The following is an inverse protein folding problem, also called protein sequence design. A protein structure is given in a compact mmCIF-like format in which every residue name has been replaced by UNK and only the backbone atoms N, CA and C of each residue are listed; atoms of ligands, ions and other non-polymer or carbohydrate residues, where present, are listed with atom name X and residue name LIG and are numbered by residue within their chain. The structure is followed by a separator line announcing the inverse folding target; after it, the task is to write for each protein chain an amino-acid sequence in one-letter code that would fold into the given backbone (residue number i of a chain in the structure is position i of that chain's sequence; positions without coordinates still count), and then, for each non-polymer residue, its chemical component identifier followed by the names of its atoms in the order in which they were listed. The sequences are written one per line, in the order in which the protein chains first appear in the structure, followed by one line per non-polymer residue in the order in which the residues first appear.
data_IF_252168497835
#
_entry.id   IF_252168497835
#
_cell.length_a   1.000
_cell.length_b   1.000
_cell.length_c   1.000
_cell.angle_alpha   90.00
_cell.angle_beta   90.00
_cell.angle_gamma   90.00
#
_symmetry.space_group_name_H-M   'P 1'
#
loop_
_entity.id
_entity.type
_entity.pdbx_description
1 polymer ?
#
# COMPACT_ATOMS: atom_id res chain seq x y z
N UNK A 1 34.67 -6.00 23.77
CA UNK A 1 33.54 -5.69 24.23
C UNK A 1 33.85 -4.24 24.20
N UNK A 2 34.47 -3.76 25.07
CA UNK A 2 34.58 -1.82 24.94
C UNK A 2 34.09 -1.04 23.70
N UNK A 3 34.47 -1.65 22.21
CA UNK A 3 33.77 -1.16 21.16
C UNK A 3 32.64 -1.11 21.37
N UNK A 4 31.77 -2.41 21.74
CA UNK A 4 30.28 -2.81 21.46
C UNK A 4 29.81 -1.74 22.62
N UNK A 5 29.93 -1.56 23.86
CA UNK A 5 29.57 -0.51 24.91
C UNK A 5 29.33 0.55 24.41
N UNK A 6 30.29 1.15 23.85
CA UNK A 6 30.69 2.38 23.59
C UNK A 6 29.75 3.12 22.30
N UNK A 7 29.61 1.77 21.16
CA UNK A 7 28.72 1.66 20.44
C UNK A 7 26.93 2.49 20.94
N UNK A 8 26.97 0.92 21.86
CA UNK A 8 25.28 1.62 22.90
C UNK A 8 24.99 2.37 23.18
N UNK A 9 25.95 3.34 23.88
CA UNK A 9 26.00 4.33 24.54
C UNK A 9 25.43 5.78 22.94
N UNK A 10 26.68 5.76 22.54
CA UNK A 10 25.94 6.54 21.17
C UNK A 10 25.35 6.76 20.07
N UNK A 11 24.68 5.03 20.59
CA UNK A 11 23.17 4.87 19.74
C UNK A 11 22.06 5.81 20.61
N UNK A 12 21.73 5.37 21.95
CA UNK A 12 20.91 6.16 22.84
C UNK A 12 21.27 7.54 22.67
N UNK A 13 22.58 7.83 23.07
CA UNK A 13 22.77 9.31 22.93
C UNK A 13 22.30 10.03 21.58
N UNK A 14 22.75 9.41 20.52
CA UNK A 14 22.31 10.04 19.32
C UNK A 14 20.38 9.69 18.95
N UNK A 15 19.77 9.21 19.66
CA UNK A 15 18.45 8.82 19.74
C UNK A 15 17.52 9.36 20.31
N UNK A 16 17.96 9.84 21.92
CA UNK A 16 17.65 11.29 22.34
C UNK A 16 17.76 12.60 21.43
N UNK A 17 19.23 12.61 20.72
CA UNK A 17 19.39 14.13 20.66
C UNK A 17 18.33 14.35 19.32
N UNK A 18 18.01 12.87 18.35
CA UNK A 18 16.64 12.59 17.55
C UNK A 18 15.95 13.18 17.97
N UNK A 19 15.32 12.44 19.18
CA UNK A 19 14.04 12.51 19.09
C UNK A 19 13.50 13.98 19.81
N UNK A 20 14.77 14.61 20.66
CA UNK A 20 14.35 16.36 21.05
C UNK A 20 14.60 17.08 19.51
N UNK A 21 15.13 17.12 18.82
CA UNK A 21 14.89 17.89 17.29
C UNK A 21 13.60 17.37 17.06
N UNK A 22 13.14 16.45 16.77
CA UNK A 22 11.72 15.91 15.63
C UNK A 22 10.68 16.31 16.38
N UNK A 23 11.02 16.61 17.77
CA UNK A 23 9.37 16.70 18.86
C UNK A 23 9.12 18.38 18.38
N UNK A 24 9.81 18.81 17.84
CA UNK A 24 9.54 20.26 17.28
C UNK A 24 8.97 20.51 16.08
N UNK A 25 8.53 19.29 15.36
CA UNK A 25 7.82 18.93 14.18
C UNK A 25 6.87 18.14 14.20
N UNK A 26 5.59 18.64 13.36
CA UNK A 26 4.67 17.70 13.60
C UNK A 26 4.69 17.16 12.04
N UNK A 27 3.71 15.89 11.62
CA UNK A 27 3.44 14.82 10.58
C UNK A 27 1.73 14.79 10.81
N UNK A 28 1.36 15.09 9.53
CA UNK A 28 -0.06 15.23 9.48
C UNK A 28 -0.59 14.32 7.94
N UNK A 29 -0.82 13.17 8.29
CA UNK A 29 -1.52 12.32 7.20
C UNK A 29 -3.07 12.04 7.40
N UNK A 30 -3.85 11.50 5.96
CA UNK A 30 -5.28 11.50 6.13
C UNK A 30 -4.70 10.00 5.60
N UNK A 31 -5.62 9.21 6.46
CA UNK A 31 -5.65 7.73 5.89
C UNK A 31 -6.31 6.76 6.72
N UNK A 32 -7.35 6.18 6.36
CA UNK A 32 -8.12 4.90 6.98
C UNK A 32 -6.75 3.70 7.22
N UNK A 33 -5.91 3.26 6.37
CA UNK A 33 -5.63 2.50 6.12
C UNK A 33 -3.96 2.21 6.97
N UNK A 34 -2.88 1.14 6.29
CA UNK A 34 -1.65 0.57 6.50
C UNK A 34 -0.60 2.17 6.55
N UNK A 35 -0.94 3.22 5.82
CA UNK A 35 -0.29 4.09 5.57
C UNK A 35 -0.09 5.12 7.47
N UNK A 36 -1.22 5.84 7.48
CA UNK A 36 -1.78 5.94 8.42
C UNK A 36 -1.05 5.25 10.30
N UNK A 37 -1.33 4.15 9.89
CA UNK A 37 -0.36 3.08 11.20
C UNK A 37 0.96 3.26 10.93
N UNK A 38 1.60 3.41 9.72
CA UNK A 38 2.81 3.05 9.49
C UNK A 38 3.43 4.51 9.66
N UNK A 39 2.94 5.74 9.03
CA UNK A 39 3.44 7.01 9.57
C UNK A 39 3.37 7.29 10.75
N UNK A 40 2.22 7.23 11.83
CA UNK A 40 1.43 6.96 12.75
C UNK A 40 2.97 6.73 14.15
N UNK A 41 3.18 4.99 13.80
CA UNK A 41 3.30 4.14 14.49
C UNK A 41 5.10 4.35 14.61
N UNK A 42 5.53 4.82 13.22
CA UNK A 42 7.06 4.89 12.60
C UNK A 42 7.30 6.76 13.68
N UNK A 43 6.71 7.52 12.91
CA UNK A 43 6.60 8.85 13.08
C UNK A 43 6.86 9.43 14.98
N UNK A 44 5.91 8.75 15.48
CA UNK A 44 6.09 9.14 17.01
C UNK A 44 6.77 8.23 17.45
N UNK A 45 7.86 7.10 17.26
CA UNK A 45 8.43 6.27 17.58
C UNK A 45 10.01 6.86 17.59
N UNK A 46 10.17 7.78 16.46
CA UNK A 46 11.29 8.58 15.88
C UNK A 46 11.01 10.11 16.70
N UNK A 47 10.24 10.48 17.42
CA UNK A 47 9.62 11.82 18.16
C UNK A 47 8.74 13.05 17.54
N UNK A 48 8.80 12.70 16.37
CA UNK A 48 7.17 13.56 15.64
C UNK A 48 6.05 13.73 16.94
N UNK A 49 5.11 14.93 16.79
CA UNK A 49 3.85 14.81 17.08
C UNK A 49 2.79 14.40 15.77
N UNK A 50 2.51 13.52 15.66
CA UNK A 50 2.02 12.76 14.48
C UNK A 50 0.30 12.71 15.25
N UNK A 51 -0.17 13.63 13.94
CA UNK A 51 -1.94 13.35 13.69
C UNK A 51 -2.13 12.87 12.56
N UNK A 52 -2.94 11.68 12.56
CA UNK A 52 -3.74 10.92 11.79
C UNK A 52 -5.13 11.16 11.98
N UNK A 53 -5.63 11.69 10.19
CA UNK A 53 -7.28 12.18 9.97
C UNK A 53 -7.53 10.91 9.47
N UNK A 54 -8.36 10.46 10.14
CA UNK A 54 -9.01 9.26 9.68
C UNK A 54 -11.25 9.59 9.38
N UNK A 55 -11.78 8.77 8.59
CA UNK A 55 -13.06 8.73 8.60
C UNK A 55 -13.20 7.81 9.58
N UNK A 56 -14.58 8.46 10.40
CA UNK A 56 -15.48 7.71 11.53
C UNK A 56 -15.42 6.43 11.52
N UNK A 57 -15.85 5.68 9.88
CA UNK A 57 -15.82 4.64 9.70
C UNK A 57 -14.76 3.94 9.14
N UNK A 58 -13.86 4.22 10.14
CA UNK A 58 -12.44 3.34 9.61
C UNK A 58 -12.32 2.06 10.80
N UNK A 59 -11.33 1.28 11.06
CA UNK A 59 -11.70 0.29 11.66
C UNK A 59 -11.52 0.70 13.18
N UNK A 60 -12.11 0.86 14.44
CA UNK A 60 -11.83 1.14 15.99
C UNK A 60 -10.56 0.60 16.15
N UNK A 61 -9.84 -0.91 16.00
CA UNK A 61 -8.84 -1.72 16.42
C UNK A 61 -7.46 -0.19 16.21
N UNK A 62 -7.61 0.17 14.79
CA UNK A 62 -6.74 1.54 13.82
C UNK A 62 -6.51 1.89 14.93
N UNK A 63 -7.68 3.12 14.72
CA UNK A 63 -7.28 4.13 16.06
C UNK A 63 -6.74 3.89 17.45
N UNK A 64 -7.34 3.01 18.07
CA UNK A 64 -7.00 2.61 19.25
C UNK A 64 -5.44 2.24 19.15
N UNK A 65 -4.82 1.31 18.48
CA UNK A 65 -3.52 1.06 18.16
C UNK A 65 -2.58 2.71 17.99
N UNK A 66 -3.20 3.42 16.80
CA UNK A 66 -2.59 4.55 16.86
C UNK A 66 -2.75 5.49 18.20
N UNK A 67 -3.80 5.72 18.77
CA UNK A 67 -3.64 6.14 19.90
C UNK A 67 -2.96 5.71 21.52
N UNK A 68 -2.84 4.48 21.67
CA UNK A 68 -1.59 3.87 22.26
C UNK A 68 0.01 3.75 21.84
N UNK A 69 0.19 4.25 20.62
CA UNK A 69 1.68 4.73 20.32
C UNK A 69 2.04 6.04 20.52
N UNK A 70 0.85 6.96 21.18
CA UNK A 70 1.14 8.52 21.07
C UNK A 70 0.52 9.01 20.03
N UNK A 71 -0.05 8.94 18.93
CA UNK A 71 -0.30 9.55 17.80
C UNK A 71 -1.90 9.83 18.03
N UNK A 72 -2.22 11.45 18.00
CA UNK A 72 -3.29 11.93 18.00
C UNK A 72 -4.39 11.71 16.93
N UNK A 73 -5.40 10.78 16.87
CA UNK A 73 -6.21 10.49 15.97
C UNK A 73 -7.62 11.45 15.79
N UNK A 74 -7.46 12.11 14.51
CA UNK A 74 -8.88 13.10 14.27
C UNK A 74 -10.05 12.48 13.27
N UNK A 75 -11.17 12.47 13.94
CA UNK A 75 -12.16 11.58 13.51
C UNK A 75 -12.93 12.73 12.61
N UNK A 76 -13.81 12.07 11.51
CA UNK A 76 -14.41 13.01 10.86
C UNK A 76 -15.65 11.89 10.14
N UNK A 77 -17.15 12.80 10.01
CA UNK A 77 -18.06 12.48 9.86
C UNK A 77 -18.03 12.17 8.61
N UNK A 78 -17.50 12.24 7.51
CA UNK A 78 -17.51 12.04 5.81
C UNK A 78 -16.01 11.10 5.65
N UNK A 79 -16.21 11.54 4.05
CA UNK A 79 -15.48 9.96 3.85
C UNK A 79 -13.53 10.07 3.64
N UNK A 80 -13.13 9.33 3.00
CA UNK A 80 -11.83 9.23 3.32
C UNK A 80 -11.20 10.47 2.25
N UNK A 81 -11.83 11.29 1.61
CA UNK A 81 -11.34 12.55 0.64
C UNK A 81 -12.01 13.92 1.91
N UNK A 82 -12.49 14.00 2.28
CA UNK A 82 -12.84 14.63 3.08
C UNK A 82 -11.76 14.94 4.26
N UNK A 83 -11.54 13.51 4.79
CA UNK A 83 -10.44 13.15 6.12
C UNK A 83 -9.15 13.85 5.37
N UNK A 84 -8.75 13.66 4.17
CA UNK A 84 -7.79 14.26 3.76
C UNK A 84 -7.61 15.41 3.50
N UNK A 85 -8.83 16.48 2.69
CA UNK A 85 -8.20 17.55 2.64
C UNK A 85 -8.02 18.11 4.35
N UNK A 86 -8.82 17.94 4.95
CA UNK A 86 -8.91 18.68 6.28
C UNK A 86 -7.40 18.56 6.90
N UNK A 87 -6.30 17.70 6.95
CA UNK A 87 -5.59 16.69 7.32
C UNK A 87 -4.69 18.19 6.65
N UNK A 88 -4.46 18.17 5.31
CA UNK A 88 -3.52 19.30 4.07
C UNK A 88 -3.95 20.53 4.75
N UNK A 89 -5.16 21.28 4.87
CA UNK A 89 -5.89 22.37 5.46
C UNK A 89 -4.65 22.65 6.64
N UNK A 90 -4.86 21.92 7.95
CA UNK A 90 -4.44 21.98 9.10
C UNK A 90 -2.78 21.54 9.14
N UNK A 91 -2.55 20.98 8.32
CA UNK A 91 -0.55 21.10 8.15
C UNK A 91 -0.49 22.28 7.18
N UNK A 92 -0.85 22.68 6.94
CA UNK A 92 -0.90 24.31 6.02
C UNK A 92 -0.79 25.37 7.22
N UNK A 93 -1.31 25.43 7.81
CA UNK A 93 -1.69 26.32 9.14
C UNK A 93 -0.06 26.90 10.13
N UNK A 94 0.83 25.43 10.06
CA UNK A 94 1.58 25.33 11.21
C UNK A 94 3.31 25.26 10.16
N UNK A 95 4.08 26.61 10.13
CA UNK A 95 5.36 25.65 8.97
C UNK A 95 6.14 24.62 9.55
N UNK A 96 5.97 24.39 11.10
CA UNK A 96 6.46 23.68 11.71
C UNK A 96 5.90 22.02 11.09
N UNK A 97 4.54 21.76 10.44
CA UNK A 97 4.24 20.48 10.10
C UNK A 97 4.85 20.33 8.48
N UNK A 98 4.15 19.08 8.28
CA UNK A 98 4.36 18.69 7.03
C UNK A 98 3.21 17.39 6.93
N UNK A 99 2.38 17.38 5.91
CA UNK A 99 1.12 16.51 5.56
C UNK A 99 2.36 15.62 4.51
N UNK A 100 1.95 14.66 4.89
CA UNK A 100 2.27 13.41 4.07
C UNK A 100 1.00 12.99 3.06
N UNK A 101 1.41 13.41 2.14
CA UNK A 101 -0.24 13.07 1.12
C UNK A 101 0.32 11.94 0.20
N UNK A 102 -0.45 11.18 0.46
CA UNK A 102 -0.78 9.68 -0.48
C UNK A 102 -0.94 9.83 -1.97
N UNK A 103 -1.76 10.83 -1.87
CA UNK A 103 -2.26 11.51 -3.60
C UNK A 103 -1.21 12.47 -4.40
N UNK A 104 -0.25 13.05 -3.46
CA UNK A 104 1.10 13.75 -4.76
C UNK A 104 1.92 13.84 -4.02
N UNK A 105 2.70 12.94 -3.16
CA UNK A 105 3.96 13.11 -2.49
C UNK A 105 4.35 12.43 -3.01
N UNK A 106 5.86 12.98 -4.01
CA UNK A 106 7.17 12.44 -4.63
C UNK A 106 8.05 11.74 -3.89
N UNK A 107 8.03 11.83 -2.75
CA UNK A 107 9.13 11.22 -1.45
C UNK A 107 8.32 9.87 -1.46
N UNK A 108 7.11 10.14 -1.13
CA UNK A 108 6.89 8.80 -0.29
C UNK A 108 6.30 7.54 -2.06
N UNK A 109 6.20 8.23 -2.97
CA UNK A 109 5.90 7.36 -3.74
C UNK A 109 7.39 6.79 -4.52
N UNK A 110 8.54 7.66 -4.32
CA UNK A 110 9.97 6.75 -4.65
C UNK A 110 10.47 6.26 -3.47
N UNK A 111 9.82 6.60 -1.92
CA UNK A 111 10.11 5.75 -1.06
C UNK A 111 9.22 4.08 -0.72
N UNK A 112 8.07 4.15 -1.91
CA UNK A 112 7.88 2.75 -1.98
C UNK A 112 8.57 2.37 -3.12
N UNK A 113 9.27 2.80 -4.35
CA UNK A 113 10.25 2.42 -5.20
C UNK A 113 11.00 1.35 -4.83
N UNK A 114 11.49 2.33 -3.82
CA UNK A 114 12.81 0.83 -2.69
C UNK A 114 12.31 -0.43 -2.35
N UNK A 115 11.30 -0.77 -2.51
CA UNK A 115 11.05 -1.98 -2.03
C UNK A 115 11.45 -2.82 -3.18
N UNK A 116 11.67 -2.49 -4.89
CA UNK A 116 11.93 -3.47 -5.58
C UNK A 116 13.60 -3.96 -5.52
N UNK A 117 14.31 -3.07 -5.00
CA UNK A 117 15.31 -2.94 -4.66
C UNK A 117 15.81 -4.29 -3.78
N UNK A 118 14.60 -4.31 -2.71
CA UNK A 118 14.92 -5.24 -1.99
C UNK A 118 14.57 -6.49 -2.36
N UNK A 119 13.60 -6.90 -3.20
CA UNK A 119 12.58 -7.73 -3.74
C UNK A 119 13.81 -8.38 -4.61
N UNK A 120 14.75 -7.32 -5.77
CA UNK A 120 15.87 -8.07 -5.97
C UNK A 120 16.94 -9.03 -5.77
N UNK A 121 17.29 -8.18 -4.23
CA UNK A 121 18.07 -9.10 -3.35
C UNK A 121 17.63 -10.43 -3.13
N UNK A 122 16.39 -10.60 -2.62
CA UNK A 122 15.71 -11.56 -2.35
C UNK A 122 15.19 -12.49 -3.36
N UNK A 123 15.20 -12.52 -4.65
CA UNK A 123 14.90 -13.68 -5.70
C UNK A 123 16.66 -13.53 -6.21
N UNK A 124 17.44 -13.00 -5.87
CA UNK A 124 18.96 -13.47 -6.77
C UNK A 124 19.39 -14.55 -5.12
N UNK A 125 18.98 -14.14 -3.93
CA UNK A 125 18.79 -14.85 -3.06
C UNK A 125 18.54 -16.70 -3.30
N UNK A 126 17.86 -16.05 -3.39
CA UNK A 126 16.27 -17.76 -3.34
C UNK A 126 16.72 -18.27 -5.17
N UNK A 127 17.73 -18.05 -5.82
CA UNK A 127 18.29 -18.24 -7.31
C UNK A 127 16.93 -18.29 -7.90
N UNK A 128 15.89 -17.21 -8.11
CA UNK A 128 14.97 -17.30 -8.72
C UNK A 128 15.31 -16.13 -10.33
N UNK A 129 15.39 -16.47 -11.30
CA UNK A 129 16.21 -15.76 -12.38
C UNK A 129 15.05 -14.80 -12.75
N UNK A 130 15.16 -13.63 -13.21
CA UNK A 130 14.01 -12.70 -13.95
C UNK A 130 14.56 -12.40 -15.03
N UNK A 131 14.60 -12.59 -16.34
CA UNK A 131 14.76 -12.07 -17.36
C UNK A 131 14.08 -12.85 -18.43
N UNK A 132 14.63 -12.39 -20.15
CA UNK A 132 13.44 -12.83 -21.11
C UNK A 132 13.26 -14.13 -21.43
N UNK A 133 13.85 -14.89 -20.90
CA UNK A 133 13.10 -16.58 -21.02
C UNK A 133 12.22 -16.94 -19.15
N UNK A 134 12.14 -16.07 -18.95
CA UNK A 134 11.89 -16.69 -17.16
C UNK A 134 11.34 -15.04 -16.77
N UNK A 135 10.24 -13.99 -17.11
CA UNK A 135 9.52 -12.87 -17.13
C UNK A 135 9.12 -13.53 -15.76
N UNK A 136 9.15 -12.06 -14.54
CA UNK A 136 8.22 -11.88 -13.34
C UNK A 136 6.84 -11.35 -13.44
N UNK A 137 5.69 -11.90 -13.28
CA UNK A 137 4.48 -10.99 -13.02
C UNK A 137 3.84 -10.40 -11.83
N UNK A 138 3.64 -9.14 -11.53
CA UNK A 138 3.49 -8.57 -10.34
C UNK A 138 2.28 -8.57 -10.11
N UNK A 139 1.44 -9.13 -9.13
CA UNK A 139 0.57 -8.64 -9.11
C UNK A 139 0.29 -7.66 -7.34
N UNK A 140 0.08 -6.87 -7.79
CA UNK A 140 -0.06 -5.32 -6.35
C UNK A 140 -1.26 -4.68 -6.02
N UNK A 141 -2.20 -5.26 -4.70
CA UNK A 141 -3.46 -4.65 -4.41
C UNK A 141 -3.13 -3.10 -4.86
N UNK A 142 -4.54 -1.82 -5.60
CA UNK A 142 -4.25 -0.81 -5.75
C UNK A 142 -5.70 -0.33 -4.71
N UNK A 143 -5.51 0.50 -3.98
CA UNK A 143 -5.92 1.87 -3.55
C UNK A 143 -5.94 3.25 -4.36
N UNK A 144 -5.51 4.42 -3.89
CA UNK A 144 -5.25 5.13 -4.73
C UNK A 144 -4.22 5.27 -5.16
N UNK A 145 -2.84 4.18 -5.29
CA UNK A 145 -1.92 4.00 -6.34
C UNK A 145 -0.93 4.23 -5.80
N UNK A 146 -0.53 5.39 -4.74
CA UNK A 146 0.93 5.51 -4.03
C UNK A 146 1.90 4.12 -3.94
N UNK A 147 1.68 4.04 -3.50
CA UNK A 147 2.34 2.48 -3.38
C UNK A 147 2.31 1.59 -3.78
N UNK A 148 1.48 1.05 -4.73
CA UNK A 148 1.29 -0.09 -6.10
C UNK A 148 2.25 1.01 -7.29
N UNK A 149 1.70 2.33 -7.17
CA UNK A 149 2.56 2.76 -8.22
C UNK A 149 4.00 2.78 -8.00
N UNK A 150 4.63 3.32 -6.59
CA UNK A 150 6.00 3.59 -6.71
C UNK A 150 6.31 2.17 -7.03
N UNK A 151 6.14 1.00 -6.34
CA UNK A 151 6.67 -0.49 -6.54
C UNK A 151 7.00 -0.54 -7.76
N UNK A 152 5.59 -0.27 -8.81
CA UNK A 152 5.63 -0.94 -10.07
C UNK A 152 6.94 0.16 -11.00
N UNK A 153 7.20 1.50 -10.54
CA UNK A 153 7.78 1.90 -11.00
C UNK A 153 9.31 1.61 -10.65
N UNK A 154 9.58 1.27 -9.32
CA UNK A 154 10.71 0.55 -9.17
C UNK A 154 11.27 -0.73 -9.62
N UNK A 155 10.60 -1.24 -10.20
CA UNK A 155 10.29 -2.99 -10.27
C UNK A 155 10.80 -2.61 -11.88
N UNK A 156 10.45 -1.93 -12.63
CA UNK A 156 10.42 -1.13 -13.69
C UNK A 156 11.86 -0.62 -14.06
N UNK A 157 12.66 -0.23 -13.07
CA UNK A 157 14.10 0.43 -12.95
C UNK A 157 14.80 -0.74 -12.76
N UNK A 158 14.61 -1.52 -11.47
CA UNK A 158 15.21 -2.49 -11.77
C UNK A 158 15.31 -4.11 -12.62
N UNK A 159 13.97 -4.45 -13.32
CA UNK A 159 13.89 -5.01 -14.36
C UNK A 159 13.76 -4.94 -15.61
N UNK A 160 13.59 -3.93 -15.61
CA UNK A 160 13.26 -3.50 -17.17
C UNK A 160 11.55 -4.10 -17.83
N UNK A 161 11.80 -4.46 -19.06
CA UNK A 161 10.71 -5.26 -19.45
C UNK A 161 10.22 -6.74 -18.90
N UNK A 162 11.13 -7.00 -18.16
CA UNK A 162 11.23 -8.74 -17.87
C UNK A 162 10.16 -9.03 -17.03
N UNK A 163 9.54 -7.64 -16.28
CA UNK A 163 8.77 -7.37 -14.87
C UNK A 163 7.37 -7.32 -15.84
N UNK A 164 6.12 -7.70 -15.43
CA UNK A 164 5.11 -7.00 -15.78
C UNK A 164 4.20 -7.04 -14.47
N UNK A 165 3.70 -6.07 -14.64
CA UNK A 165 3.17 -5.25 -13.22
C UNK A 165 1.48 -5.10 -13.44
N UNK A 166 0.71 -5.77 -12.44
CA UNK A 166 -0.64 -5.98 -12.92
C UNK A 166 -1.08 -5.35 -11.45
N UNK A 167 -1.90 -4.52 -11.64
CA UNK A 167 -2.78 -3.91 -10.31
C UNK A 167 -4.05 -4.63 -9.97
N UNK A 168 -4.53 -5.04 -8.78
CA UNK A 168 -5.62 -5.42 -8.52
C UNK A 168 -6.83 -4.75 -7.39
N UNK A 169 -7.83 -4.71 -7.86
CA UNK A 169 -8.71 -3.71 -7.10
C UNK A 169 -9.76 -3.84 -6.89
N UNK A 170 -10.71 -3.79 -6.07
CA UNK A 170 -12.49 -4.31 -5.63
C UNK A 170 -12.94 -3.90 -6.98
N UNK A 171 -13.59 -4.88 -6.75
CA UNK A 171 -14.84 -4.27 -8.24
C UNK A 171 -15.75 -3.27 -8.16
N UNK A 172 -16.36 -3.25 -6.90
CA UNK A 172 -16.82 -2.42 -6.31
C UNK A 172 -16.34 -0.54 -6.17
N UNK A 173 -14.71 -0.85 -6.11
CA UNK A 173 -13.79 0.75 -5.94
C UNK A 173 -12.46 0.75 -7.00
N UNK A 174 -12.75 0.42 -8.38
CA UNK A 174 -11.74 -0.14 -8.71
C UNK A 174 -10.92 1.40 -9.91
N UNK A 175 -10.40 2.21 -9.06
CA UNK A 175 -10.59 4.13 -9.28
C UNK A 175 -9.43 4.07 -10.17
N UNK A 176 -8.57 3.17 -10.04
CA UNK A 176 -7.11 3.14 -10.71
C UNK A 176 -7.42 2.88 -12.39
N UNK A 177 -8.02 1.59 -12.34
CA UNK A 177 -8.15 0.85 -13.63
C UNK A 177 -9.11 1.89 -14.57
N UNK A 178 -10.02 2.73 -13.84
CA UNK A 178 -11.51 3.18 -14.46
C UNK A 178 -10.66 4.71 -14.98
N UNK A 179 -9.63 5.25 -13.68
CA UNK A 179 -8.70 6.75 -14.25
C UNK A 179 -7.57 6.30 -15.27
N UNK A 180 -7.22 5.13 -15.87
CA UNK A 180 -6.35 4.67 -16.78
C UNK A 180 -6.88 4.24 -18.14
N UNK A 181 -7.99 3.49 -18.36
CA UNK A 181 -9.11 3.16 -19.52
C UNK A 181 -9.87 4.47 -19.63
N UNK A 182 -10.39 4.94 -19.01
CA UNK A 182 -10.89 6.22 -19.52
C UNK A 182 -10.16 7.44 -19.95
N UNK A 183 -8.70 7.30 -19.79
CA UNK A 183 -7.64 8.56 -19.95
C UNK A 183 -7.73 9.48 -19.45
N UNK A 184 -8.61 10.03 -18.45
CA UNK A 184 -9.31 11.02 -17.73
C UNK A 184 -8.34 11.39 -16.18
N UNK A 185 -8.06 10.11 -15.77
CA UNK A 185 -7.04 10.18 -14.77
C UNK A 185 -8.02 10.39 -13.73
N UNK A 186 -7.22 11.40 -12.41
CA UNK A 186 -8.07 11.63 -11.42
C UNK A 186 -9.37 12.62 -11.82
N UNK A 187 -8.97 12.77 -13.04
CA UNK A 187 -10.58 13.48 -13.13
C UNK A 187 -11.91 12.98 -13.10
N UNK A 188 -11.81 11.29 -13.21
CA UNK A 188 -13.13 10.69 -12.74
C UNK A 188 -12.97 9.75 -11.38
N UNK A 189 -14.53 9.62 -11.10
CA UNK A 189 -14.29 8.50 -9.61
C UNK A 189 -15.24 7.50 -10.48
N UNK A 190 -15.35 6.56 -9.31
CA UNK A 190 -16.45 5.26 -9.40
C UNK A 190 -17.77 5.40 -9.21
N UNK A 191 -17.99 6.39 -8.58
CA UNK A 191 -19.42 6.80 -8.45
C UNK A 191 -20.16 7.28 -9.59
N UNK A 192 -19.18 8.31 -10.61
CA UNK A 192 -19.31 8.46 -11.90
C UNK A 192 -20.05 7.85 -12.87
N UNK A 193 -19.64 6.40 -12.47
CA UNK A 193 -20.01 4.89 -13.00
C UNK A 193 -21.02 4.28 -12.53
N UNK A 194 -21.40 4.75 -11.86
CA UNK A 194 -22.34 3.84 -10.60
C UNK A 194 -22.24 3.18 -9.72
N UNK A 195 -20.97 3.00 -9.65
CA UNK A 195 -20.13 2.12 -8.56
C UNK A 195 -19.94 3.18 -6.94
N UNK A 196 -20.34 1.81 -5.85
CA UNK A 196 -20.58 2.48 -4.95
C UNK A 196 -19.41 2.89 -3.65
N UNK A 197 -18.19 2.83 -4.30
CA UNK A 197 -16.77 2.36 -3.52
C UNK A 197 -16.32 1.89 -2.21
N UNK A 198 -17.84 0.97 -1.87
CA UNK A 198 -17.46 0.38 -0.99
C UNK A 198 -17.22 -1.27 -0.90
N UNK A 199 -16.27 -2.05 0.16
CA UNK A 199 -15.75 -2.83 -0.46
C UNK A 199 -15.03 -3.14 1.23
N UNK A 200 -15.14 -4.85 0.87
CA UNK A 200 -14.40 -5.27 2.82
C UNK A 200 -12.98 -5.36 2.53
N UNK A 201 -12.33 -4.98 1.39
CA UNK A 201 -10.60 -4.23 1.52
C UNK A 201 -10.75 -3.11 1.95
N UNK A 202 -11.18 -2.51 2.82
CA UNK A 202 -10.47 -0.99 3.61
C UNK A 202 -9.70 -0.32 2.78
N UNK A 203 -8.60 -1.16 3.04
CA UNK A 203 -7.49 0.13 2.74
C UNK A 203 -7.35 -0.02 0.80
N UNK A 204 -8.28 -0.55 0.44
CA UNK A 204 -8.59 -0.23 -1.21
C UNK A 204 -10.04 0.69 -1.69
N UNK A 205 -10.44 0.66 -0.81
CA UNK A 205 -12.10 1.72 -0.54
C UNK A 205 -12.01 3.12 -0.96
N UNK A 206 -11.49 3.01 -2.17
CA UNK A 206 -11.02 4.36 -2.74
C UNK A 206 -12.10 4.58 -3.82
N UNK A 207 -12.50 5.97 -3.83
CA UNK A 207 -13.20 6.75 -4.97
C UNK A 207 -12.14 6.50 -6.17
N UNK A 208 -11.67 7.83 -6.05
CA UNK A 208 -10.80 8.67 -7.09
C UNK A 208 -9.11 7.99 -6.90
N UNK A 209 -8.71 7.96 -8.13
CA UNK A 209 -6.87 7.29 -7.94
C UNK A 209 -6.21 8.92 -7.69
N UNK A 210 -4.79 8.14 -7.47
CA UNK A 210 -4.02 9.61 -7.18
C UNK A 210 -3.48 10.13 -8.51
N UNK A 211 -3.71 11.16 -9.40
CA UNK A 211 -2.98 11.91 -10.48
C UNK A 211 -1.59 11.96 -10.74
N UNK A 212 -0.97 12.08 -9.36
CA UNK A 212 0.45 11.81 -9.75
C UNK A 212 0.98 10.05 -9.84
N UNK A 213 0.43 9.60 -9.52
CA UNK A 213 0.51 7.77 -9.39
C UNK A 213 0.14 7.33 -10.43
N UNK A 214 -1.17 7.82 -10.97
CA UNK A 214 -1.65 7.33 -12.23
C UNK A 214 -0.80 7.88 -13.34
N UNK A 215 -0.20 9.16 -13.75
CA UNK A 215 0.59 9.80 -14.22
C UNK A 215 1.84 8.76 -15.13
N UNK A 216 2.43 8.71 -13.37
CA UNK A 216 3.53 7.58 -13.60
C UNK A 216 3.33 6.63 -13.93
N UNK A 217 2.90 6.02 -13.93
CA UNK A 217 2.52 4.64 -13.88
C UNK A 217 1.49 4.15 -15.21
N UNK A 218 1.04 5.15 -15.70
CA UNK A 218 0.13 4.88 -17.17
C UNK A 218 1.01 3.61 -18.52
N UNK A 219 1.90 4.06 -18.72
CA UNK A 219 2.50 3.21 -19.58
C UNK A 219 3.91 2.15 -18.99
N UNK A 220 4.03 2.06 -17.87
CA UNK A 220 4.46 1.07 -16.80
C UNK A 220 3.62 -0.57 -16.53
N UNK A 221 2.26 0.52 -16.17
CA UNK A 221 1.74 -1.13 -15.61
C UNK A 221 1.20 -2.18 -17.24
N UNK A 222 0.79 -3.09 -16.79
CA UNK A 222 0.74 -3.73 -17.95
C UNK A 222 -1.00 -3.85 -17.84
N UNK A 223 -1.55 -4.03 -17.08
CA UNK A 223 -2.97 -3.93 -16.57
C UNK A 223 -3.47 -4.03 -15.43
N UNK A 224 -4.70 -4.64 -15.37
CA UNK A 224 -5.31 -4.53 -14.40
C UNK A 224 -6.61 -5.49 -14.18
N UNK A 225 -6.47 -6.34 -12.66
CA UNK A 225 -7.85 -7.42 -12.48
C UNK A 225 -8.67 -6.61 -11.11
N UNK A 226 -9.91 -6.68 -11.77
CA UNK A 226 -10.80 -6.46 -10.06
C UNK A 226 -11.09 -7.71 -9.65
N UNK A 227 -11.51 -7.87 -8.46
CA UNK A 227 -11.81 -8.74 -7.53
C UNK A 227 -13.06 -8.54 -6.63
N UNK A 228 -14.24 -9.54 -6.93
CA UNK A 228 -15.26 -9.17 -5.79
C UNK A 228 -15.29 -9.55 -4.85
N UNK A 229 -15.65 -8.99 -3.86
CA UNK A 229 -15.80 -9.27 -1.92
C UNK A 229 -15.60 -10.69 -1.66
N UNK A 230 -16.23 -11.15 -1.87
CA UNK A 230 -16.79 -12.38 -1.41
C UNK A 230 -15.21 -13.28 -1.85
N UNK A 231 -14.48 -12.93 -2.53
CA UNK A 231 -13.18 -13.44 -3.13
C UNK A 231 -12.42 -13.64 -1.93
N UNK A 232 -12.49 -12.05 -0.90
CA UNK A 232 -11.39 -11.45 -0.26
C UNK A 232 -10.92 -12.94 0.95
N UNK A 233 -12.29 -13.06 1.37
CA UNK A 233 -11.82 -14.17 2.76
C UNK A 233 -11.22 -15.92 2.45
N UNK A 234 -12.42 -16.25 1.35
CA UNK A 234 -11.91 -17.15 0.88
C UNK A 234 -10.20 -17.27 0.67
N UNK A 235 -9.26 -16.44 -0.08
CA UNK A 235 -7.85 -16.35 -0.44
C UNK A 235 -7.30 -15.86 1.02
N UNK A 236 -7.72 -14.99 2.22
CA UNK A 236 -7.47 -15.18 3.42
C UNK A 236 -7.04 -16.93 4.22
N UNK A 237 -7.83 -17.35 3.90
CA UNK A 237 -8.16 -18.31 4.73
C UNK A 237 -7.08 -19.52 4.09
N UNK A 238 -7.22 -19.49 2.46
CA UNK A 238 -6.66 -20.50 1.73
C UNK A 238 -4.87 -20.02 2.17
N UNK A 239 -4.28 -19.07 2.09
CA UNK A 239 -3.59 -18.43 2.32
C UNK A 239 -3.07 -19.22 4.43
N UNK A 240 -3.90 -19.01 4.88
CA UNK A 240 -3.57 -18.85 6.67
C UNK A 240 -3.24 -20.67 6.49
N UNK A 241 -4.09 -21.35 5.74
CA UNK A 241 -4.46 -23.04 5.71
C UNK A 241 -2.89 -23.58 5.50
N UNK A 242 -2.24 -22.77 4.03
CA UNK A 242 -1.48 -23.64 3.22
C UNK A 242 -0.12 -23.10 3.95
N UNK A 243 -0.19 -21.69 4.48
CA UNK A 243 1.32 -20.95 4.49
C UNK A 243 1.38 -20.61 5.98
N UNK A 244 0.42 -20.65 6.82
CA UNK A 244 0.37 -20.19 8.21
C UNK A 244 0.55 -18.89 8.14
N UNK A 245 0.23 -17.82 6.88
CA UNK A 245 0.60 -16.54 6.99
C UNK A 245 -1.09 -16.09 6.92
N UNK A 246 -1.32 -14.20 7.71
CA UNK A 246 -2.43 -14.02 7.84
C UNK A 246 -2.26 -12.68 6.94
N UNK A 247 -2.72 -12.27 6.27
CA UNK A 247 -2.95 -11.26 5.99
C UNK A 247 -4.26 -10.58 5.67
N UNK A 248 -4.54 -9.33 5.50
CA UNK A 248 -5.73 -8.83 5.88
C UNK A 248 -6.57 -8.84 4.37
N UNK A 249 -7.61 -8.57 4.11
CA UNK A 249 -8.62 -8.31 3.00
C UNK A 249 -8.12 -8.08 1.93
N UNK A 250 -7.68 -6.89 1.79
CA UNK A 250 -7.20 -5.67 1.35
C UNK A 250 -6.14 -6.26 0.99
N UNK A 251 -4.87 -6.94 1.35
CA UNK A 251 -3.80 -7.67 0.72
C UNK A 251 -4.24 -8.80 0.16
N UNK A 252 -5.42 -9.54 0.59
CA UNK A 252 -5.55 -10.71 -0.36
C UNK A 252 -6.14 -10.45 -1.80
N UNK A 253 -6.39 -9.58 -1.92
CA UNK A 253 -7.45 -8.88 -3.60
C UNK A 253 -6.13 -9.26 -4.57
N UNK A 254 -5.06 -9.33 -4.12
CA UNK A 254 -3.95 -9.69 -5.64
C UNK A 254 -3.65 -11.07 -5.75
N UNK A 255 -4.57 -11.73 -4.87
CA UNK A 255 -4.78 -13.74 -5.35
C UNK A 255 -5.51 -13.81 -6.42
N UNK A 256 -6.12 -13.04 -6.69
CA UNK A 256 -6.71 -13.02 -8.12
C UNK A 256 -5.92 -13.03 -9.37
N UNK A 257 -5.35 -12.50 -9.27
CA UNK A 257 -4.25 -12.21 -10.08
C UNK A 257 -3.65 -13.66 -11.07
N UNK A 258 -2.95 -13.92 -10.08
CA UNK A 258 -2.33 -15.54 -10.61
C UNK A 258 -2.92 -16.21 -11.18
N UNK A 259 -4.40 -16.30 -10.49
CA UNK A 259 -5.70 -17.37 -10.71
C UNK A 259 -6.72 -16.91 -12.16
N UNK A 260 -6.05 -15.71 -12.78
CA UNK A 260 -6.80 -15.30 -13.98
C UNK A 260 -5.58 -14.65 -14.82
N UNK A 261 -4.50 -15.31 -14.56
CA UNK A 261 -3.35 -14.99 -15.42
C UNK A 261 -3.56 -15.17 -17.01
N UNK A 262 -4.43 -16.69 -16.90
CA UNK A 262 -4.24 -16.75 -18.44
C UNK A 262 -5.58 -15.65 -19.14
N UNK A 263 -5.93 -15.02 -18.73
CA UNK A 263 -6.82 -13.98 -19.38
C UNK A 263 -6.58 -12.76 -19.84
N UNK A 264 -4.50 -12.55 -19.18
CA UNK A 264 -4.25 -11.21 -20.02
C UNK A 264 -2.93 -11.77 -20.23
N UNK A 265 -2.68 -13.19 -20.53
CA UNK A 265 -1.26 -13.49 -20.19
C UNK A 265 -0.37 -13.20 -22.06
N UNK A 266 -1.49 -13.83 -23.14
CA UNK A 266 -0.97 -13.54 -24.34
C UNK A 266 -0.52 -11.85 -24.87
N UNK A 267 -1.06 -11.57 -24.31
CA UNK A 267 -0.84 -9.59 -24.17
C UNK A 267 0.16 -9.08 -24.04
N UNK A 268 0.68 -9.78 -22.46
CA UNK A 268 1.84 -9.37 -21.70
C UNK A 268 3.09 -10.35 -21.94
N UNK A 269 2.70 -11.45 -22.61
CA UNK A 269 4.09 -12.64 -22.34
C UNK A 269 4.32 -12.96 -23.77
N UNK A 270 3.60 -12.91 -24.84
CA UNK A 270 3.30 -13.24 -26.61
C UNK A 270 3.49 -15.05 -26.31
N UNK A 271 4.99 -15.69 -27.30
CA UNK A 271 4.98 -17.03 -26.98
C UNK A 271 5.79 -17.42 -25.68
N UNK A 272 6.00 -17.03 -24.94
CA UNK A 272 6.77 -17.59 -23.51
C UNK A 272 6.01 -18.81 -22.88
N UNK A 273 6.99 -19.89 -22.57
CA UNK A 273 5.91 -20.37 -22.02
C UNK A 273 5.35 -20.40 -20.56
N UNK A 274 4.41 -20.56 -19.80
CA UNK A 274 3.81 -20.71 -18.66
C UNK A 274 4.60 -21.07 -17.55
N UNK A 275 5.04 -22.44 -17.59
CA UNK A 275 5.79 -22.69 -16.54
C UNK A 275 7.10 -21.83 -16.74
N UNK A 276 7.59 -21.00 -17.50
CA UNK A 276 8.64 -20.04 -17.28
C UNK A 276 7.96 -18.86 -16.42
N UNK A 277 6.93 -18.38 -16.15
CA UNK A 277 6.57 -17.43 -15.64
C UNK A 277 6.62 -17.89 -14.27
N UNK A 278 7.51 -16.64 -13.01
CA UNK A 278 7.37 -16.45 -11.95
C UNK A 278 6.46 -15.68 -11.53
N UNK A 279 5.26 -16.08 -10.65
CA UNK A 279 4.19 -15.15 -9.87
C UNK A 279 4.36 -14.30 -9.04
N UNK A 280 4.14 -13.51 -8.25
CA UNK A 280 5.01 -12.76 -7.08
C UNK A 280 3.34 -12.31 -6.28
N UNK A 281 2.68 -12.28 -5.66
CA UNK A 281 2.06 -11.69 -5.02
C UNK A 281 2.56 -10.60 -4.05
N UNK A 282 2.05 -9.58 -3.95
CA UNK A 282 2.35 -8.36 -3.46
C UNK A 282 1.40 -8.19 -1.58
N UNK A 283 1.91 -8.72 -0.60
CA UNK A 283 0.78 -9.05 0.67
C UNK A 283 1.17 -7.46 1.28
N UNK A 284 0.29 -6.50 1.23
CA UNK A 284 0.55 -5.37 1.68
C UNK A 284 0.21 -5.03 3.04
N UNK A 285 0.29 -5.57 4.05
CA UNK A 285 -0.44 -5.70 5.20
C UNK A 285 -1.64 -6.99 5.98
N UNK A 286 -1.67 -7.20 7.92
CA UNK A 286 -2.26 -8.80 7.85
C UNK A 286 -1.22 -8.46 9.44
N UNK A 287 0.10 -8.06 9.54
CA UNK A 287 0.52 -8.32 10.71
C UNK A 287 0.49 -7.16 11.92
N UNK A 288 -0.11 -6.32 11.88
CA UNK A 288 -0.99 -5.24 12.95
C UNK A 288 -2.08 -5.60 13.58
N UNK A 289 -2.59 -6.52 12.63
CA UNK A 289 -4.42 -6.90 13.23
C UNK A 289 -4.58 -7.97 13.98
N UNK A 290 -4.94 -7.34 15.04
CA UNK A 290 -5.26 -8.00 16.11
C UNK A 290 -6.08 -9.32 16.26
N UNK A 291 -5.44 -10.35 17.31
CA UNK A 291 -5.64 -11.25 16.94
C UNK A 291 -7.04 -11.87 17.07
N UNK A 292 -7.76 -11.27 17.92
CA UNK A 292 -9.66 -11.30 18.16
C UNK A 292 -9.89 -10.80 16.70
N UNK A 293 -9.67 -9.95 15.66
CA UNK A 293 -9.87 -9.68 14.36
C UNK A 293 -9.87 -10.46 13.55
N UNK A 294 -8.29 -11.14 13.34
CA UNK A 294 -8.05 -12.54 12.40
C UNK A 294 -9.22 -13.27 12.97
N UNK A 295 -9.30 -13.76 13.77
CA UNK A 295 -10.28 -15.07 14.54
C UNK A 295 -11.74 -14.63 13.89
N UNK A 296 -12.16 -13.69 13.93
CA UNK A 296 -13.29 -13.28 13.17
C UNK A 296 -13.49 -13.45 11.81
N UNK A 297 -12.70 -12.75 10.88
CA UNK A 297 -12.39 -13.43 9.83
C UNK A 297 -11.60 -14.80 9.20
N UNK A 298 -11.22 -15.40 10.11
CA UNK A 298 -10.99 -16.80 9.58
C UNK A 298 -12.02 -17.80 10.21
N UNK A 299 -12.93 -17.01 10.73
CA UNK A 299 -14.44 -18.17 11.23
C UNK A 299 -15.60 -17.40 10.34
N UNK A 300 -15.58 -16.82 9.74
CA UNK A 300 -16.78 -16.09 9.03
C UNK A 300 -17.13 -16.92 7.75
#
# INVERSE_FOLDING_TARGET
HRLVERRDDYSVFATQAFRAFFSRYSLHVGSTGNLGLSIGILGAALGYQVTVHMSTDAKQWKKDLLREKGVTVLEYGADYSYAVAKGRERASEDPMSHFVDDENSRDLFLGYAAAAHRLKAQLTEQQIAVDKEHPLCVYIPCGVGGAPGGICFGLKQEFGDQVHVFFVEPTEAPCMLLGLSSGVGSGICVQDIGLTGRTAADGLAISRCSGLAGQMVKDLVEGGFTVADERLVPYLRALHESEGIFAEPSACAAFVGPARFHEAADAALGDTPRENVTHLVWATGGALVPQSEREKLLNA
#
